data_IF_216959790699
#
_entry.id   IF_216959790699
#
_cell.length_a   1.000
_cell.length_b   1.000
_cell.length_c   1.000
_cell.angle_alpha   90.00
_cell.angle_beta   90.00
_cell.angle_gamma   90.00
#
_symmetry.space_group_name_H-M   'P 1'
#
loop_
_entity.id
_entity.type
_entity.pdbx_description
1 polymer ?
#
# COMPACT_ATOMS: atom_id res chain seq x y z
N UNK A 1 -9.33 -16.01 -17.87
CA UNK A 1 -8.60 -15.65 -16.75
C UNK A 1 -7.80 -14.11 -17.48
N UNK A 2 -8.06 -13.08 -16.76
CA UNK A 2 -7.78 -12.25 -16.64
C UNK A 2 -5.99 -12.17 -16.51
N UNK A 3 -5.06 -11.64 -16.96
CA UNK A 3 -3.96 -11.29 -16.69
C UNK A 3 -3.61 -9.74 -16.36
N UNK A 4 -2.87 -8.89 -15.04
CA UNK A 4 -2.40 -7.86 -15.51
C UNK A 4 -1.05 -7.77 -15.05
N UNK A 5 0.00 -7.54 -15.81
CA UNK A 5 1.05 -7.22 -15.14
C UNK A 5 1.16 -5.64 -14.28
N UNK A 6 1.97 -5.84 -13.34
CA UNK A 6 1.84 -4.22 -12.02
C UNK A 6 2.68 -3.67 -12.81
N UNK A 7 2.53 -2.84 -13.02
CA UNK A 7 3.52 -1.20 -13.33
C UNK A 7 4.68 -1.52 -12.26
N UNK A 8 3.85 -0.87 -11.23
CA UNK A 8 4.41 0.37 -9.98
C UNK A 8 3.60 -1.12 -8.90
N UNK A 9 4.40 -0.73 -7.89
CA UNK A 9 3.46 -2.03 -6.04
C UNK A 9 3.98 -1.05 -5.28
N UNK A 10 3.03 -0.20 -4.88
CA UNK A 10 3.33 0.09 -3.31
C UNK A 10 2.56 -0.72 -2.14
N UNK A 11 3.46 -0.89 -1.51
CA UNK A 11 3.73 -2.04 -0.26
C UNK A 11 3.84 -1.42 1.28
N UNK A 12 2.53 -1.06 1.56
CA UNK A 12 2.43 -0.43 3.09
C UNK A 12 1.94 -2.06 3.83
N UNK A 13 1.79 -1.60 5.15
CA UNK A 13 1.89 -2.59 6.51
C UNK A 13 0.64 -3.17 6.61
N UNK A 14 -0.23 -2.38 6.72
CA UNK A 14 -1.73 -2.71 6.96
C UNK A 14 -2.69 -1.95 6.57
N UNK A 15 -4.06 -2.38 6.67
CA UNK A 15 -5.69 -1.12 6.94
C UNK A 15 -5.07 0.14 8.08
N UNK A 16 -5.75 0.45 7.59
CA UNK A 16 -6.19 1.53 9.05
C UNK A 16 -7.25 0.96 9.45
N UNK A 17 -7.14 1.30 10.99
CA UNK A 17 -7.77 0.51 12.43
C UNK A 17 -9.13 1.46 12.57
N UNK A 18 -10.49 1.28 11.83
CA UNK A 18 -11.13 2.11 12.51
C UNK A 18 -11.70 2.20 13.65
N UNK A 19 -10.76 1.32 14.82
CA UNK A 19 -11.28 1.82 15.91
C UNK A 19 -9.71 2.64 16.87
N UNK A 20 -9.22 2.93 15.46
CA UNK A 20 -8.17 3.89 16.40
C UNK A 20 -8.16 5.22 15.74
N UNK A 21 -8.33 5.04 14.38
CA UNK A 21 -8.55 6.28 13.68
C UNK A 21 -9.76 6.20 12.98
N UNK A 22 -10.40 7.62 12.61
CA UNK A 22 -11.70 7.56 12.18
C UNK A 22 -11.93 7.49 10.61
N UNK A 23 -11.08 6.31 10.05
CA UNK A 23 -10.70 6.34 8.79
C UNK A 23 -10.87 4.71 8.63
N UNK A 24 -10.91 4.26 7.19
CA UNK A 24 -10.89 3.16 6.91
C UNK A 24 -10.15 3.13 5.16
N UNK A 25 -9.60 2.15 4.61
CA UNK A 25 -8.83 2.25 3.30
C UNK A 25 -10.07 2.12 2.59
N UNK A 26 -9.86 3.17 1.37
CA UNK A 26 -10.63 2.40 0.27
C UNK A 26 -10.55 1.04 -0.30
N UNK A 27 -12.24 0.73 -0.73
CA UNK A 27 -12.52 -0.67 -1.55
C UNK A 27 -12.21 0.04 -3.00
N UNK A 28 -12.13 -1.15 -3.81
CA UNK A 28 -11.92 -0.83 -5.47
C UNK A 28 -12.34 -2.01 -5.71
N UNK A 29 -13.20 -2.59 -6.76
CA UNK A 29 -13.83 -3.49 -7.37
C UNK A 29 -12.55 -4.32 -8.19
N UNK A 30 -12.63 -5.65 -8.61
CA UNK A 30 -11.30 -6.05 -8.96
C UNK A 30 -9.97 -5.83 -8.84
N UNK A 31 -10.04 -5.12 -7.46
CA UNK A 31 -8.54 -5.25 -6.83
C UNK A 31 -7.62 -6.23 -6.57
N UNK A 32 -6.26 -6.03 -6.63
CA UNK A 32 -5.30 -7.34 -6.07
C UNK A 32 -5.73 -7.59 -4.25
N UNK A 33 -5.93 -7.26 -3.72
CA UNK A 33 -6.13 -6.94 -1.99
C UNK A 33 -7.40 -6.36 -1.80
N UNK A 34 -8.57 -6.18 -2.68
CA UNK A 34 -9.76 -5.71 -2.13
C UNK A 34 -9.70 -4.02 -1.78
N UNK A 35 -8.77 -3.43 -0.77
CA UNK A 35 -8.14 -2.15 0.01
C UNK A 35 -7.51 -2.09 -0.77
N UNK A 36 -7.24 -0.66 -0.77
CA UNK A 36 -5.83 0.30 -1.21
C UNK A 36 -5.39 1.10 -0.64
N UNK A 37 -3.95 0.24 -0.19
CA UNK A 37 -3.12 0.91 0.81
C UNK A 37 -2.58 2.58 0.85
N UNK A 38 -2.94 2.84 1.86
CA UNK A 38 -2.71 4.22 2.18
C UNK A 38 -3.68 5.20 1.86
N UNK A 39 -4.87 4.56 0.92
CA UNK A 39 -5.88 5.43 0.30
C UNK A 39 -7.08 5.40 0.91
N UNK A 40 -7.45 6.71 1.66
CA UNK A 40 -8.60 7.15 2.98
C UNK A 40 -10.22 6.78 1.97
N UNK A 41 -11.03 6.02 2.85
CA UNK A 41 -12.24 5.83 2.47
C UNK A 41 -13.08 7.47 2.79
N UNK A 42 -12.59 8.64 2.47
CA UNK A 42 -13.16 9.84 3.22
C UNK A 42 -13.27 10.83 1.84
N UNK A 43 -14.08 11.88 1.99
CA UNK A 43 -14.25 12.56 1.26
C UNK A 43 -13.05 13.91 1.35
N UNK A 44 -13.05 15.11 0.26
CA UNK A 44 -11.49 15.19 0.09
C UNK A 44 -10.86 16.40 1.08
N UNK A 45 -12.11 17.19 1.69
CA UNK A 45 -11.05 18.24 2.61
C UNK A 45 -10.19 17.22 3.77
N UNK A 46 -10.69 16.24 4.35
CA UNK A 46 -10.54 15.82 5.56
C UNK A 46 -9.30 14.64 5.47
N UNK A 47 -9.13 14.06 3.83
CA UNK A 47 -7.83 13.37 3.33
C UNK A 47 -6.35 13.67 3.50
N UNK A 48 -6.38 14.95 3.59
CA UNK A 48 -5.11 15.22 3.79
C UNK A 48 -4.67 15.79 5.08
N UNK A 49 -5.49 15.26 6.34
CA UNK A 49 -5.34 15.65 7.59
C UNK A 49 -4.30 14.09 8.20
N UNK A 50 -4.89 13.24 7.07
CA UNK A 50 -4.67 11.80 7.26
C UNK A 50 -2.31 11.53 6.87
N UNK A 51 -1.76 11.64 7.59
CA UNK A 51 -0.38 12.28 7.46
C UNK A 51 0.00 10.91 6.65
N UNK A 52 -0.05 10.04 6.72
CA UNK A 52 0.22 8.65 5.91
C UNK A 52 -0.18 9.35 4.13
N UNK A 53 -1.31 9.29 4.10
CA UNK A 53 -1.78 9.60 2.54
C UNK A 53 -1.19 10.78 2.04
N UNK A 54 -0.85 11.82 3.19
CA UNK A 54 -0.44 12.94 2.63
C UNK A 54 0.87 13.20 2.10
N UNK A 55 1.77 11.95 2.79
CA UNK A 55 3.22 11.72 2.59
C UNK A 55 3.03 11.07 1.07
N UNK A 56 2.32 10.28 1.17
CA UNK A 56 2.61 9.12 0.08
C UNK A 56 1.94 9.89 -1.30
N UNK A 57 1.09 11.07 -1.36
CA UNK A 57 0.49 12.11 -2.83
C UNK A 57 1.91 12.93 -2.76
N UNK A 58 2.26 13.21 -1.46
CA UNK A 58 3.86 14.10 -1.13
C UNK A 58 5.15 13.56 -2.21
N UNK A 59 4.81 12.31 -2.19
CA UNK A 59 6.11 11.21 -2.58
C UNK A 59 5.85 11.09 -4.42
N UNK A 60 4.15 11.27 -4.90
CA UNK A 60 3.62 10.76 -6.02
C UNK A 60 3.95 11.68 -7.01
N UNK A 61 3.94 13.41 -6.38
CA UNK A 61 3.39 14.32 -7.55
C UNK A 61 4.82 15.11 -7.08
N UNK A 62 5.52 14.26 -6.16
CA UNK A 62 7.07 15.61 -6.02
C UNK A 62 6.89 16.65 -5.38
N UNK A 63 6.12 16.50 -4.39
CA UNK A 63 5.31 17.90 -3.89
C UNK A 63 5.49 18.06 -2.23
N UNK A 64 5.95 19.06 -1.64
CA UNK A 64 5.78 19.40 -0.26
C UNK A 64 4.17 19.56 0.24
N UNK A 65 3.41 18.49 0.54
CA UNK A 65 1.81 18.88 0.88
C UNK A 65 1.73 19.26 1.94
N UNK A 66 1.11 20.29 2.53
CA UNK A 66 -0.19 20.96 3.48
C UNK A 66 -1.26 20.62 3.79
N UNK A 67 -1.59 20.31 4.63
CA UNK A 67 -3.18 19.58 5.50
C UNK A 67 -4.20 20.54 5.01
N UNK A 68 -3.52 21.91 4.69
CA UNK A 68 -4.79 23.06 4.03
C UNK A 68 -4.70 23.17 2.53
N UNK A 69 -3.59 22.31 1.70
CA UNK A 69 -3.85 22.51 0.82
C UNK A 69 -5.01 22.11 -0.42
N UNK A 70 -5.43 22.18 -1.73
CA UNK A 70 -6.80 21.71 -1.98
C UNK A 70 -6.20 20.54 -3.00
N UNK A 71 -6.57 19.51 -2.57
CA UNK A 71 -6.80 18.09 -3.06
C UNK A 71 -6.91 17.67 -4.55
N UNK A 72 -8.10 18.77 -5.16
CA UNK A 72 -8.35 18.59 -6.21
C UNK A 72 -7.48 19.31 -7.07
N UNK A 73 -6.86 20.29 -6.94
CA UNK A 73 -5.32 21.20 -7.23
C UNK A 73 -4.10 20.15 -7.37
N UNK A 74 -3.87 19.70 -6.61
CA UNK A 74 -2.35 18.78 -6.38
C UNK A 74 -2.75 17.22 -6.94
N UNK A 75 -4.08 16.93 -7.15
CA UNK A 75 -4.04 15.49 -8.04
C UNK A 75 -4.60 15.53 -9.48
N UNK A 76 -5.80 16.75 -9.88
CA UNK A 76 -6.49 16.81 -10.62
C UNK A 76 -7.67 15.67 -10.64
N UNK A 77 -7.53 14.90 -9.61
CA UNK A 77 -9.29 13.92 -9.24
C UNK A 77 -10.32 14.93 -8.18
N UNK A 78 -11.19 14.58 -8.20
CA UNK A 78 -12.28 15.23 -7.12
C UNK A 78 -11.51 14.51 -5.55
N UNK A 79 -11.58 12.87 -6.00
CA UNK A 79 -11.78 12.29 -4.52
C UNK A 79 -10.59 11.36 -4.54
N UNK A 80 -10.18 10.35 -3.88
CA UNK A 80 -9.21 9.57 -3.21
C UNK A 80 -9.50 8.14 -3.98
N UNK A 81 -10.84 8.04 -3.90
CA UNK A 81 -11.78 6.96 -5.06
C UNK A 81 -10.96 7.12 -7.01
N UNK A 82 -11.27 8.21 -7.47
CA UNK A 82 -11.00 8.89 -8.65
C UNK A 82 -9.62 8.56 -8.84
N UNK A 83 -8.62 9.32 -8.14
CA UNK A 83 -7.64 9.15 -8.48
C UNK A 83 -7.07 7.41 -8.40
N UNK A 84 -7.21 6.73 -7.13
CA UNK A 84 -7.12 5.30 -7.15
C UNK A 84 -7.18 4.42 -8.49
N UNK A 85 -8.53 4.64 -8.76
CA UNK A 85 -9.72 3.68 -10.27
C UNK A 85 -8.21 4.55 -11.25
N UNK A 86 -7.62 5.89 -11.46
CA UNK A 86 -7.04 6.10 -12.63
C UNK A 86 -5.63 5.10 -12.45
N UNK A 87 -5.34 5.19 -11.17
CA UNK A 87 -3.45 4.70 -10.73
C UNK A 87 -3.91 2.57 -11.36
N UNK A 88 -4.62 2.37 -10.73
CA UNK A 88 -5.18 0.87 -10.96
C UNK A 88 -5.19 0.83 -12.64
N UNK A 89 -5.63 1.55 -13.75
CA UNK A 89 -5.79 1.99 -15.28
C UNK A 89 -4.41 1.84 -15.61
N UNK A 90 -3.86 2.33 -14.71
CA UNK A 90 -2.23 2.75 -15.46
C UNK A 90 -1.01 1.48 -14.46
N UNK A 91 -1.81 0.50 -14.56
CA UNK A 91 -1.44 -0.18 -13.77
C UNK A 91 -0.12 -0.06 -12.54
N UNK A 92 -0.62 0.47 -11.79
CA UNK A 92 0.11 1.07 -10.32
C UNK A 92 -1.08 0.85 -9.24
N UNK A 93 -0.41 -0.23 -8.22
CA UNK A 93 -1.29 -0.85 -7.47
C UNK A 93 -0.45 -0.34 -6.22
N UNK A 94 -1.34 -0.04 -5.16
CA UNK A 94 -1.48 -0.38 -3.00
C UNK A 94 -1.37 -0.84 -2.76
N UNK A 95 -1.01 -2.03 -1.70
CA UNK A 95 -1.66 -2.82 -0.93
C UNK A 95 -0.42 -3.47 -0.05
N UNK A 96 -1.25 -3.39 1.00
CA UNK A 96 -0.91 -3.94 2.26
C UNK A 96 -0.55 -5.36 2.24
N UNK A 97 0.63 -5.23 3.39
CA UNK A 97 1.42 -6.50 3.62
C UNK A 97 0.86 -7.66 4.03
N UNK A 98 0.19 -7.67 5.03
CA UNK A 98 -1.22 -8.46 5.72
C UNK A 98 -2.01 -9.06 4.57
N UNK A 99 -2.63 -7.99 3.71
CA UNK A 99 -3.31 -8.75 2.74
C UNK A 99 -3.01 -9.35 1.46
N UNK A 100 -1.50 -8.81 1.28
CA UNK A 100 -0.19 -9.80 0.18
C UNK A 100 -0.25 -11.45 1.09
N UNK A 101 -0.13 -11.58 2.37
CA UNK A 101 -0.05 -12.73 2.71
C UNK A 101 -1.48 -13.68 2.52
N UNK A 102 -2.90 -13.04 3.41
CA UNK A 102 -4.08 -13.67 3.39
C UNK A 102 -4.43 -14.30 2.44
N UNK A 103 -4.69 -12.88 1.36
CA UNK A 103 -5.28 -13.06 0.58
C UNK A 103 -5.44 -12.74 -0.57
N UNK A 104 -4.24 -12.04 -1.46
CA UNK A 104 -4.06 -11.76 -2.59
C UNK A 104 -3.99 -12.55 -3.96
N UNK A 105 -4.63 -11.66 -5.00
CA UNK A 105 -4.16 -11.95 -6.29
C UNK A 105 -3.03 -11.71 -6.81
N UNK A 106 -2.12 -11.51 -6.05
CA UNK A 106 -0.54 -11.24 -6.88
C UNK A 106 -0.06 -11.90 -7.24
N UNK A 107 0.71 -12.73 -8.17
CA UNK A 107 1.56 -13.64 -8.10
C UNK A 107 3.03 -13.01 -8.14
N UNK A 108 3.94 -13.43 -7.66
CA UNK A 108 5.37 -13.06 -7.96
C UNK A 108 5.46 -14.22 -8.42
N UNK A 109 6.74 -14.17 -9.55
CA UNK A 109 6.91 -15.38 -10.55
C UNK A 109 7.97 -16.12 -9.79
N UNK A 110 6.66 -17.15 -9.32
CA UNK A 110 7.22 -18.52 -8.83
C UNK A 110 8.46 -19.51 -9.99
N UNK A 111 9.49 -19.87 -10.04
CA UNK A 111 9.90 -20.54 -11.07
C UNK A 111 9.39 -21.96 -11.24
N UNK A 112 8.67 -22.77 -10.05
CA UNK A 112 7.45 -23.75 -9.83
C UNK A 112 6.32 -23.27 -9.87
N UNK A 113 5.76 -22.11 -10.50
CA UNK A 113 4.18 -22.08 -9.76
C UNK A 113 3.54 -22.72 -11.25
N UNK A 114 3.36 -23.92 -10.68
CA UNK A 114 1.98 -24.52 -11.62
C UNK A 114 0.98 -24.28 -11.28
N UNK A 115 0.14 -23.59 -11.82
CA UNK A 115 -1.32 -23.86 -11.92
C UNK A 115 -1.94 -24.74 -11.87
N UNK A 116 -2.29 -25.23 -10.61
CA UNK A 116 -3.06 -26.54 -10.51
C UNK A 116 -4.92 -25.65 -11.01
N UNK A 117 -5.02 -26.18 -12.15
CA UNK A 117 -6.48 -25.80 -12.44
C UNK A 117 -7.30 -26.27 -11.52
N UNK A 118 -7.58 -26.22 -10.26
CA UNK A 118 -8.50 -26.33 -9.61
C UNK A 118 -9.74 -26.61 -9.85
N UNK A 119 -10.36 -27.53 -10.96
CA UNK A 119 -11.07 -27.72 -10.99
C UNK A 119 -11.71 -29.68 -10.18
N UNK A 120 -11.56 -29.48 -9.02
CA UNK A 120 -11.51 -30.26 -8.09
C UNK A 120 -12.14 -29.69 -6.72
N UNK A 121 -13.25 -29.74 -7.02
CA UNK A 121 -14.46 -29.89 -5.93
C UNK A 121 -14.70 -30.61 -5.55
N UNK A 122 -14.55 -30.91 -4.11
CA UNK A 122 -14.77 -32.25 -3.08
C UNK A 122 -15.84 -31.62 -2.32
N UNK A 123 -16.98 -32.16 -2.34
CA UNK A 123 -18.27 -31.97 -1.55
C UNK A 123 -18.26 -30.83 -0.70
N UNK A 124 -19.55 -30.16 -1.44
CA UNK A 124 -21.36 -30.46 -0.46
C UNK A 124 -22.16 -29.90 -1.37
N UNK A 125 -23.18 -31.09 -1.60
CA UNK A 125 -24.51 -30.57 -2.41
C UNK A 125 -25.65 -29.55 -1.61
N UNK A 126 -25.66 -28.67 -1.92
CA UNK A 126 -26.55 -27.70 -2.19
C UNK A 126 -26.67 -26.41 -2.78
N UNK A 127 -27.95 -26.78 -3.74
CA UNK A 127 -28.10 -26.11 -5.23
C UNK A 127 -29.07 -24.54 -4.69
N UNK A 128 -28.25 -23.37 -4.87
CA UNK A 128 -29.07 -22.45 -4.86
C UNK A 128 -27.34 -20.69 -5.85
N UNK A 129 -27.80 -20.74 -6.86
CA UNK A 129 -26.75 -19.46 -7.42
C UNK A 129 -26.34 -19.43 -8.56
N UNK A 130 -26.61 -19.06 -9.45
CA UNK A 130 -26.23 -19.60 -10.93
C UNK A 130 -24.53 -18.86 -10.69
N UNK A 131 -23.95 -20.06 -11.06
CA UNK A 131 -22.00 -20.01 -11.34
C UNK A 131 -22.26 -19.02 -12.99
N UNK A 132 -22.46 -17.78 -12.54
CA UNK A 132 -21.74 -17.02 -13.50
C UNK A 132 -20.19 -17.45 -13.56
N UNK A 133 -19.53 -18.01 -14.98
CA UNK A 133 -17.83 -18.06 -14.83
C UNK A 133 -17.63 -16.50 -14.32
N UNK A 134 -17.36 -16.08 -13.27
CA UNK A 134 -16.49 -14.83 -12.98
C UNK A 134 -14.81 -14.86 -13.03
N UNK A 135 -14.70 -14.34 -14.50
CA UNK A 135 -13.25 -14.44 -14.60
C UNK A 135 -12.66 -14.13 -13.94
N UNK A 136 -11.96 -14.81 -13.39
CA UNK A 136 -10.69 -14.54 -12.08
C UNK A 136 -9.41 -13.52 -12.89
N UNK A 137 -9.46 -12.73 -12.31
CA UNK A 137 -8.13 -11.45 -12.61
C UNK A 137 -7.00 -11.77 -11.51
N UNK A 138 -5.64 -12.34 -11.91
CA UNK A 138 -4.68 -11.74 -11.30
C UNK A 138 -3.37 -11.02 -12.14
N UNK A 139 -2.89 -10.57 -11.07
CA UNK A 139 -2.06 -9.38 -10.92
C UNK A 139 -0.23 -10.12 -10.59
N UNK A 140 0.31 -10.30 -11.70
CA UNK A 140 1.67 -10.76 -11.92
C UNK A 140 2.91 -9.45 -11.20
N UNK A 141 3.60 -10.19 -10.51
CA UNK A 141 4.78 -9.23 -10.82
C UNK A 141 5.96 -9.41 -11.73
N UNK A 142 6.22 -8.88 -12.39
CA UNK A 142 7.55 -9.18 -13.62
C UNK A 142 8.76 -8.66 -13.29
N UNK A 143 9.70 -8.69 -14.31
CA UNK A 143 11.19 -8.29 -14.07
C UNK A 143 11.03 -6.75 -14.09
N UNK A 144 9.96 -6.61 -14.76
CA UNK A 144 9.94 -4.44 -15.24
C UNK A 144 9.15 -3.62 -13.77
N UNK A 145 8.89 -4.85 -13.29
CA UNK A 145 7.80 -4.29 -11.90
C UNK A 145 8.61 -3.51 -11.14
N UNK A 146 7.84 -2.12 -11.23
CA UNK A 146 8.98 -1.35 -9.74
C UNK A 146 8.30 -1.55 -8.46
N UNK A 147 8.98 -1.97 -7.13
CA UNK A 147 8.23 -2.29 -6.24
C UNK A 147 8.57 -0.98 -5.22
N UNK A 148 8.18 -0.88 -4.03
CA UNK A 148 8.24 0.50 -3.69
C UNK A 148 7.56 -0.18 -2.06
N UNK A 149 8.32 -0.30 -0.97
CA UNK A 149 8.24 -0.70 0.33
C UNK A 149 8.39 0.47 1.57
N UNK A 150 7.43 0.42 2.51
CA UNK A 150 7.40 1.67 3.27
C UNK A 150 7.21 0.89 4.41
N UNK A 151 7.91 0.71 5.42
CA UNK A 151 8.37 0.13 6.80
C UNK A 151 8.88 -0.91 7.01
N UNK A 152 9.68 -1.60 8.11
CA UNK A 152 10.35 -2.35 8.55
C UNK A 152 9.96 -3.83 8.05
N UNK A 153 8.70 -4.11 8.18
CA UNK A 153 8.04 -5.39 7.93
C UNK A 153 8.37 -6.06 6.34
N UNK A 154 7.38 -5.12 5.44
CA UNK A 154 7.41 -5.01 4.08
C UNK A 154 8.47 -5.19 3.71
N UNK A 155 9.53 -4.05 3.64
CA UNK A 155 10.74 -3.96 3.65
C UNK A 155 11.58 -5.49 4.06
N UNK A 156 11.24 -6.39 5.32
CA UNK A 156 12.29 -7.83 5.40
C UNK A 156 11.55 -8.38 4.56
N UNK A 157 10.22 -8.41 4.18
CA UNK A 157 9.47 -9.81 3.59
C UNK A 157 9.25 -9.90 1.95
N UNK A 158 9.20 -8.39 1.44
CA UNK A 158 9.59 -8.35 -0.19
C UNK A 158 10.86 -8.74 -0.30
N UNK A 159 11.92 -8.08 0.09
CA UNK A 159 13.53 -8.27 -0.16
C UNK A 159 13.60 -9.74 -0.30
N UNK A 160 13.13 -10.67 0.57
CA UNK A 160 13.10 -11.89 0.30
C UNK A 160 12.40 -12.44 -0.56
N UNK A 161 11.06 -12.31 -0.62
CA UNK A 161 10.25 -12.83 -1.94
C UNK A 161 11.08 -12.32 -3.46
N UNK A 162 11.63 -10.93 -3.52
CA UNK A 162 12.43 -10.46 -4.91
C UNK A 162 13.79 -11.37 -4.65
N UNK A 163 14.36 -11.84 -4.11
CA UNK A 163 15.74 -12.43 -3.99
C UNK A 163 15.14 -13.93 -4.25
N UNK A 164 14.39 -14.81 -3.40
CA UNK A 164 13.82 -15.47 -3.75
C UNK A 164 12.92 -16.09 -5.17
N UNK A 165 12.66 -15.48 -6.03
CA UNK A 165 11.89 -15.10 -7.52
C UNK A 165 12.98 -15.07 -8.55
N UNK A 166 14.19 -14.44 -8.00
CA UNK A 166 15.05 -14.14 -8.87
C UNK A 166 14.60 -12.59 -9.68
N UNK A 167 13.82 -12.07 -8.91
CA UNK A 167 13.61 -10.67 -9.48
C UNK A 167 14.61 -9.18 -9.85
N UNK A 168 14.59 -8.57 -10.37
CA UNK A 168 15.61 -7.57 -10.39
C UNK A 168 15.59 -6.34 -8.97
N UNK A 169 16.74 -6.65 -8.35
CA UNK A 169 16.65 -5.78 -6.90
C UNK A 169 16.99 -4.71 -7.32
N UNK A 170 17.46 -3.73 -8.09
CA UNK A 170 17.09 -2.77 -8.68
C UNK A 170 15.94 -1.80 -9.01
N UNK A 171 14.74 -2.79 -9.03
CA UNK A 171 13.13 -2.31 -8.46
C UNK A 171 13.03 -2.29 -7.68
N UNK A 172 13.65 -2.83 -6.85
CA UNK A 172 12.96 -2.92 -5.66
C UNK A 172 13.74 -1.28 -4.57
N UNK A 173 12.26 -0.16 -4.28
CA UNK A 173 12.83 0.79 -3.75
C UNK A 173 12.61 0.31 -1.86
N UNK A 174 12.89 1.13 -1.10
CA UNK A 174 12.42 0.94 0.22
C UNK A 174 12.38 2.23 1.23
N UNK A 175 11.69 2.60 1.90
CA UNK A 175 11.53 3.95 2.39
C UNK A 175 11.10 3.88 4.07
N UNK A 176 11.34 4.98 4.85
CA UNK A 176 10.56 4.91 6.42
C UNK A 176 9.11 4.80 5.93
N UNK A 177 8.54 4.22 6.87
CA UNK A 177 6.85 4.49 7.11
C UNK A 177 6.17 5.68 6.73
N UNK A 178 5.33 5.97 6.38
CA UNK A 178 4.47 7.06 6.09
C UNK A 178 3.91 8.13 7.56
N UNK A 179 3.84 7.12 8.55
CA UNK A 179 3.09 7.33 9.81
C UNK A 179 3.43 8.92 10.43
N UNK A 180 2.68 9.38 11.28
CA UNK A 180 2.78 10.46 12.12
C UNK A 180 4.07 10.15 12.89
N UNK A 181 3.69 8.94 13.52
CA UNK A 181 5.09 8.49 14.72
C UNK A 181 6.26 8.00 14.02
N UNK A 182 6.18 8.58 12.76
CA UNK A 182 7.59 8.02 11.95
C UNK A 182 8.21 9.58 12.06
N UNK A 183 9.28 9.49 12.21
CA UNK A 183 9.77 11.28 11.76
C UNK A 183 11.63 10.90 11.27
N UNK A 184 11.53 10.47 10.59
CA UNK A 184 12.23 10.09 9.67
C UNK A 184 12.45 11.14 8.28
N UNK A 185 13.49 12.06 8.29
CA UNK A 185 14.05 13.17 7.71
C UNK A 185 13.47 13.13 6.27
N UNK A 186 13.86 12.18 5.80
CA UNK A 186 12.95 11.76 4.36
C UNK A 186 11.43 12.28 3.69
N UNK A 187 10.80 12.24 5.23
CA UNK A 187 9.52 13.04 4.67
C UNK A 187 9.45 14.48 4.67
N UNK A 188 10.36 15.12 5.23
CA UNK A 188 10.55 16.90 5.27
C UNK A 188 10.43 17.22 3.74
N UNK A 189 10.73 16.33 3.00
CA UNK A 189 10.57 16.90 1.34
C UNK A 189 9.52 16.84 1.03
N UNK A 190 8.26 16.17 1.62
CA UNK A 190 6.77 15.60 1.21
C UNK A 190 6.11 16.35 1.73
N UNK A 191 6.15 16.55 3.19
CA UNK A 191 5.23 17.17 4.48
C UNK A 191 5.15 18.47 4.92
N UNK A 192 4.44 19.73 4.52
CA UNK A 192 4.64 21.01 5.22
C UNK A 192 4.39 20.86 6.80
N UNK A 193 3.83 20.22 7.48
CA UNK A 193 3.99 20.40 8.54
C UNK A 193 4.43 19.13 9.63
N UNK A 194 5.66 18.74 8.61
CA UNK A 194 6.64 17.47 9.19
C UNK A 194 7.39 18.34 10.83
N UNK A 195 7.33 17.59 11.45
CA UNK A 195 7.22 17.47 12.73
C UNK A 195 8.25 16.78 13.50
N UNK A 196 10.20 17.25 13.90
CA UNK A 196 10.32 16.01 14.09
C UNK A 196 9.85 15.63 15.78
N UNK A 197 10.34 14.38 16.07
CA UNK A 197 10.22 13.88 17.30
C UNK A 197 11.36 14.10 17.36
N UNK A 198 11.74 15.17 18.94
CA UNK A 198 12.64 15.55 19.67
C UNK A 198 12.92 14.36 20.67
N UNK A 199 13.75 13.62 20.78
CA UNK A 199 13.51 12.33 21.35
C UNK A 199 14.75 13.19 23.01
N UNK A 200 14.99 14.17 22.49
CA UNK A 200 15.86 15.03 23.46
C UNK A 200 15.64 15.07 24.83
N UNK A 201 14.59 16.24 24.76
CA UNK A 201 13.39 16.05 25.77
C UNK A 201 13.34 15.56 26.86
N UNK A 202 13.23 14.25 26.56
CA UNK A 202 13.17 12.98 27.43
C UNK A 202 13.95 12.64 28.73
N UNK A 203 15.53 12.82 27.84
CA UNK A 203 16.78 12.57 28.54
C UNK A 203 16.93 13.55 29.31
N UNK A 204 16.55 14.80 29.36
CA UNK A 204 16.78 15.49 30.73
C UNK A 204 15.87 15.37 31.97
N UNK A 205 15.20 15.02 32.30
CA UNK A 205 14.36 14.33 33.10
C UNK A 205 15.19 13.15 33.61
N UNK A 206 15.88 12.54 32.94
CA UNK A 206 16.20 10.95 33.51
C UNK A 206 16.80 11.24 35.02
N UNK A 207 16.68 9.75 36.16
CA UNK A 207 17.14 9.93 37.30
C UNK A 207 18.56 9.58 36.69
N UNK A 208 20.03 10.71 36.97
CA UNK A 208 21.31 10.33 36.81
C UNK A 208 21.54 9.58 38.46
N UNK A 209 21.97 8.21 37.58
CA UNK A 209 23.01 7.29 38.44
C UNK A 209 23.78 7.84 39.26
N UNK A 210 23.53 8.51 40.10
CA UNK A 210 25.52 8.69 40.69
C UNK A 210 26.00 7.77 41.22
N UNK A 211 27.36 7.41 40.62
CA UNK A 211 28.26 6.18 40.71
C UNK A 211 29.23 6.55 42.09
#
# INVERSE_FOLDING_TARGET
MKEINIKYLFIGISDYNPMKEDFENLTLENYPTDTVAFFPNHNNSECLEIVSFKRILGLLYDKKISKNDDFLNITNYKTPRELAEKLQKDKIYFCNLDRIKGNSRIIFPDINFKIKNSNKDNHSEEKCGNQNDVEKTIWKITKDTKILCFGSDPIKDITKKVKDNKLPIENLSTFPHPSKNNSNKFWKSFDEEYNPIEYNKRLENRPKINN
#
